data_IF_290708718390
#
_entry.id   IF_290708718390
#
_cell.length_a   1.000
_cell.length_b   1.000
_cell.length_c   1.000
_cell.angle_alpha   90.00
_cell.angle_beta   90.00
_cell.angle_gamma   90.00
#
_symmetry.space_group_name_H-M   'P 1'
#
loop_
_entity.id
_entity.type
_entity.pdbx_description
1 polymer ?
#
# COMPACT_ATOMS: atom_id res chain seq x y z
N UNK A 1 15.80 -9.41 4.15
CA UNK A 1 14.63 -8.75 5.25
C UNK A 1 14.32 -7.44 5.13
N UNK A 2 15.46 -6.72 4.50
CA UNK A 2 14.93 -5.32 5.06
C UNK A 2 13.75 -4.85 3.69
N UNK A 3 14.03 -5.61 2.79
CA UNK A 3 13.51 -4.93 1.72
C UNK A 3 11.72 -4.41 2.03
N UNK A 4 10.91 -5.06 3.10
CA UNK A 4 9.29 -4.63 3.05
C UNK A 4 9.65 -3.39 3.96
N UNK A 5 10.91 -2.56 4.54
CA UNK A 5 10.62 -1.32 5.37
C UNK A 5 11.55 -0.32 3.89
N UNK A 6 11.74 -0.52 2.72
CA UNK A 6 11.94 0.37 1.79
C UNK A 6 10.52 0.99 1.39
N UNK A 7 9.42 0.38 1.64
CA UNK A 7 7.96 1.31 1.26
C UNK A 7 7.43 1.63 2.22
N UNK A 8 7.81 1.92 3.57
CA UNK A 8 7.19 2.86 4.50
C UNK A 8 8.68 4.20 4.35
N UNK A 9 9.97 3.86 3.97
CA UNK A 9 10.99 4.55 4.19
C UNK A 9 10.12 5.58 2.39
N UNK A 10 9.56 5.10 1.56
CA UNK A 10 8.94 5.80 0.61
C UNK A 10 8.02 6.33 0.55
N UNK A 11 7.03 6.09 1.76
CA UNK A 11 6.15 7.04 2.24
C UNK A 11 6.61 7.81 3.26
N UNK A 12 7.58 7.69 3.91
CA UNK A 12 8.30 8.67 4.35
C UNK A 12 8.51 10.05 4.00
N UNK A 13 9.12 9.54 2.44
CA UNK A 13 9.52 11.13 1.37
C UNK A 13 8.09 11.21 1.18
N UNK A 14 7.19 10.47 0.94
CA UNK A 14 5.99 10.62 0.40
C UNK A 14 5.38 11.99 1.37
N UNK A 15 5.30 11.81 2.80
CA UNK A 15 4.91 12.68 3.64
C UNK A 15 6.24 13.66 4.13
N UNK A 16 6.77 13.51 3.58
CA UNK A 16 7.80 15.14 3.57
C UNK A 16 7.60 15.85 2.43
N UNK A 17 6.94 15.36 1.40
CA UNK A 17 7.06 16.34 -0.40
C UNK A 17 5.81 16.11 0.15
N UNK A 18 4.77 15.85 0.83
CA UNK A 18 3.41 16.48 0.71
C UNK A 18 3.14 18.44 0.68
N UNK A 19 4.24 19.45 0.76
CA UNK A 19 4.41 20.37 0.76
C UNK A 19 4.39 21.02 -0.90
N UNK A 20 4.56 19.73 -1.81
CA UNK A 20 4.71 19.79 -3.18
C UNK A 20 3.88 19.37 -4.00
N UNK A 21 3.06 18.52 -3.27
CA UNK A 21 1.63 17.99 -4.15
C UNK A 21 1.00 17.28 -2.91
N UNK A 22 -0.43 16.45 -2.94
CA UNK A 22 -1.46 16.20 -2.24
C UNK A 22 -1.20 14.48 -1.74
N UNK A 23 -1.07 14.37 -0.76
CA UNK A 23 -0.79 12.95 -0.18
C UNK A 23 -1.18 11.80 -1.10
N UNK A 24 -2.19 11.94 -1.43
CA UNK A 24 -3.18 10.71 -2.95
C UNK A 24 -2.30 10.94 -3.81
N UNK A 25 -1.57 11.76 -4.42
CA UNK A 25 -1.00 11.91 -5.23
C UNK A 25 0.12 11.37 -5.50
N UNK A 26 1.39 11.35 -4.21
CA UNK A 26 2.65 10.91 -4.04
C UNK A 26 1.86 9.19 -3.67
N UNK A 27 0.69 9.11 -2.76
CA UNK A 27 0.51 7.99 -2.56
C UNK A 27 0.35 6.86 -3.92
N UNK A 28 -0.23 7.59 -4.59
CA UNK A 28 -0.27 6.71 -5.76
C UNK A 28 0.96 6.59 -6.34
N UNK A 29 1.74 7.41 -7.21
CA UNK A 29 2.60 7.09 -7.55
C UNK A 29 4.17 6.30 -6.80
N UNK A 30 4.24 6.44 -5.55
CA UNK A 30 4.54 5.57 -4.60
C UNK A 30 4.26 4.18 -4.61
N UNK A 31 3.29 3.64 -4.91
CA UNK A 31 2.48 2.40 -4.90
C UNK A 31 2.83 2.06 -6.52
N UNK A 32 2.92 2.65 -7.74
CA UNK A 32 3.25 2.31 -8.60
C UNK A 32 4.72 2.11 -8.91
N UNK A 33 5.49 2.65 -8.13
CA UNK A 33 6.84 2.64 -8.10
C UNK A 33 7.75 1.46 -7.24
N UNK A 34 6.47 1.02 -6.16
CA UNK A 34 6.83 -0.16 -5.24
C UNK A 34 6.57 -1.30 -5.97
N UNK A 35 5.13 -0.99 -6.72
CA UNK A 35 4.74 -2.39 -7.65
C UNK A 35 5.89 -2.50 -8.85
N UNK A 36 6.48 -1.91 -9.15
CA UNK A 36 7.57 -1.59 -10.43
C UNK A 36 8.94 -2.19 -9.66
N UNK A 37 9.02 -1.89 -8.82
CA UNK A 37 10.12 -2.51 -7.85
C UNK A 37 10.61 -3.83 -7.87
N UNK A 38 9.08 -3.93 -7.12
CA UNK A 38 9.04 -5.68 -6.72
C UNK A 38 8.72 -6.31 -7.71
N UNK A 39 8.16 -6.10 -9.01
CA UNK A 39 7.80 -7.28 -10.02
C UNK A 39 9.48 -7.02 -10.83
N UNK A 40 9.68 -6.09 -11.25
CA UNK A 40 11.85 -6.40 -11.76
C UNK A 40 12.78 -6.39 -11.45
N UNK A 41 12.72 -6.25 -10.02
CA UNK A 41 13.94 -5.98 -8.83
C UNK A 41 13.52 -7.38 -7.54
N UNK A 42 13.03 -6.89 -7.19
CA UNK A 42 12.63 -7.17 -5.68
C UNK A 42 12.23 -8.61 -5.66
N UNK A 43 11.79 -9.29 -4.74
CA UNK A 43 10.72 -10.62 -3.99
C UNK A 43 9.58 -10.79 -4.69
N UNK A 44 9.16 -10.35 -5.69
CA UNK A 44 7.48 -10.31 -6.00
C UNK A 44 6.38 -9.65 -5.24
N UNK A 45 5.56 -10.28 -5.51
CA UNK A 45 3.98 -9.81 -5.21
C UNK A 45 4.04 -9.82 -3.90
N UNK A 46 4.73 -11.06 -2.97
CA UNK A 46 3.86 -10.88 -1.48
C UNK A 46 4.41 -10.19 -0.76
N UNK A 47 6.09 -9.45 -1.45
CA UNK A 47 6.59 -8.51 -0.60
C UNK A 47 6.09 -7.28 -1.01
N UNK A 48 5.50 -7.18 -2.07
CA UNK A 48 4.15 -5.77 -2.39
C UNK A 48 3.59 -5.57 -1.34
N UNK A 49 2.61 -6.79 -1.47
CA UNK A 49 1.67 -6.83 -0.68
C UNK A 49 1.68 -6.03 0.82
N UNK A 50 2.63 -6.71 1.08
CA UNK A 50 3.43 -7.09 2.85
C UNK A 50 3.83 -5.25 3.27
N UNK A 51 4.46 -4.59 2.03
CA UNK A 51 4.65 -2.71 1.95
C UNK A 51 3.42 -2.61 1.55
N UNK A 52 2.66 -2.74 1.06
CA UNK A 52 1.22 -1.83 0.90
C UNK A 52 0.67 -1.69 2.24
N UNK A 53 0.14 -3.06 3.10
CA UNK A 53 -0.34 -3.51 4.44
C UNK A 53 0.26 -2.65 5.41
N UNK A 54 1.27 -2.31 5.51
CA UNK A 54 2.66 -1.20 6.61
C UNK A 54 2.32 0.24 5.90
N UNK A 55 2.11 0.18 4.72
CA UNK A 55 1.57 1.64 4.33
C UNK A 55 0.07 2.09 4.78
N UNK A 56 -1.05 1.02 4.77
CA UNK A 56 -2.08 1.14 4.87
C UNK A 56 -2.77 1.09 6.27
N UNK A 57 -1.84 0.74 6.93
CA UNK A 57 -1.37 1.28 8.67
C UNK A 57 -1.16 2.15 8.75
N UNK A 58 -0.34 2.56 8.47
CA UNK A 58 0.01 3.82 8.42
C UNK A 58 -0.84 4.81 8.35
N UNK A 59 -1.48 4.86 6.87
CA UNK A 59 -2.22 6.03 6.28
C UNK A 59 -3.59 5.98 7.67
N UNK A 60 -3.61 4.76 8.21
CA UNK A 60 -5.30 4.97 8.77
C UNK A 60 -4.72 5.37 9.94
N UNK A 61 -3.99 5.16 10.79
CA UNK A 61 -3.22 5.49 11.32
C UNK A 61 -2.95 7.11 11.92
N UNK A 62 -2.61 7.92 10.52
CA UNK A 62 -1.89 9.13 10.65
C UNK A 62 -3.81 9.81 9.73
N UNK A 63 -5.06 9.22 9.73
CA UNK A 63 -6.50 9.49 9.78
C UNK A 63 -6.17 10.31 8.24
N UNK A 64 -5.44 9.79 6.97
CA UNK A 64 -5.34 9.98 5.88
C UNK A 64 -6.35 9.14 4.84
N UNK A 65 -7.78 9.35 4.42
CA UNK A 65 -8.14 8.56 3.81
C UNK A 65 -7.67 8.22 2.27
N UNK A 66 -7.36 9.33 2.11
CA UNK A 66 -7.37 9.14 0.27
C UNK A 66 -5.94 8.79 0.33
N UNK A 67 -4.81 8.53 1.00
CA UNK A 67 -3.89 8.26 1.17
C UNK A 67 -4.19 6.57 1.47
N UNK A 68 -4.52 6.00 2.02
CA UNK A 68 -5.29 4.86 2.32
C UNK A 68 -6.04 4.13 0.77
N UNK A 69 -6.34 5.08 0.20
CA UNK A 69 -7.67 4.57 -0.88
C UNK A 69 -6.34 4.34 -1.88
N UNK A 70 -5.15 5.16 -2.18
CA UNK A 70 -4.18 5.15 -3.36
C UNK A 70 -3.08 4.05 -2.91
N UNK A 71 -3.20 3.60 -2.02
CA UNK A 71 -2.41 2.47 -1.56
C UNK A 71 -3.11 1.00 -1.83
N UNK A 72 -4.16 0.61 -1.82
CA UNK A 72 -4.83 -0.30 -2.85
C UNK A 72 -3.95 -0.97 -3.83
N UNK A 73 -3.95 -2.30 -3.52
CA UNK A 73 -3.07 -2.73 -4.50
C UNK A 73 -3.70 -3.13 -6.72
N UNK A 74 -4.08 -1.66 -6.37
CA UNK A 74 -4.38 -1.35 -8.03
C UNK A 74 -3.69 -1.83 -8.68
N UNK A 75 -2.28 -1.54 -8.85
CA UNK A 75 -1.27 -2.42 -10.12
C UNK A 75 -1.69 -3.04 -10.18
N UNK A 76 -1.33 -4.08 -9.17
CA UNK A 76 -1.36 -5.77 -8.98
C UNK A 76 -2.86 -5.71 -9.94
N UNK A 77 -3.43 -5.17 -9.61
CA UNK A 77 -5.16 -5.36 -10.26
C UNK A 77 -5.19 -5.37 -11.96
N UNK A 78 -4.26 -4.00 -12.13
CA UNK A 78 -4.45 -4.12 -13.42
C UNK A 78 -3.32 -4.92 -14.57
N UNK A 79 -2.55 -5.74 -13.67
CA UNK A 79 -1.05 -6.69 -14.11
C UNK A 79 -1.84 -7.74 -14.02
N UNK A 80 -2.61 -8.48 -13.27
CA UNK A 80 -3.50 -9.21 -13.24
C UNK A 80 -4.81 -9.27 -14.34
N UNK A 81 -5.06 -8.11 -15.51
CA UNK A 81 -6.18 -8.21 -15.70
C UNK A 81 -7.62 -8.08 -15.07
N UNK A 82 -7.47 -8.02 -13.96
CA UNK A 82 -8.59 -8.07 -12.99
C UNK A 82 -9.25 -9.21 -12.88
N UNK A 83 -8.35 -10.38 -12.99
CA UNK A 83 -8.56 -11.67 -12.66
C UNK A 83 -8.76 -11.98 -10.77
N UNK A 84 -9.00 -11.34 -10.62
CA UNK A 84 -9.17 -11.94 -9.07
C UNK A 84 -8.59 -13.36 -8.55
N UNK A 85 -8.82 -13.93 -9.52
CA UNK A 85 -8.24 -15.56 -9.04
C UNK A 85 -6.72 -15.76 -9.25
N UNK A 86 -6.16 -14.78 -9.65
CA UNK A 86 -4.58 -15.09 -9.52
C UNK A 86 -4.53 -14.38 -8.47
N UNK A 87 -5.15 -13.80 -7.49
CA UNK A 87 -4.97 -13.22 -6.30
C UNK A 87 -5.48 -14.00 -5.03
N UNK A 88 -5.94 -15.31 -5.72
CA UNK A 88 -6.09 -16.03 -4.58
C UNK A 88 -4.80 -16.75 -3.42
N UNK A 89 -3.71 -17.03 -3.96
CA UNK A 89 -3.01 -17.34 -3.53
C UNK A 89 -2.50 -15.98 -2.65
N UNK A 90 -2.46 -15.26 -2.68
CA UNK A 90 -1.74 -14.31 -1.89
C UNK A 90 -3.26 -13.56 -1.17
N UNK A 91 -4.04 -13.98 -1.08
CA UNK A 91 -5.05 -13.75 0.00
C UNK A 91 -4.22 -13.29 1.71
N UNK A 92 -3.68 -14.85 2.45
CA UNK A 92 -3.18 -14.92 3.40
C UNK A 92 -2.51 -13.21 3.79
N UNK A 93 -1.50 -12.99 3.04
CA UNK A 93 -0.95 -11.78 2.68
C UNK A 93 -1.43 -10.76 2.96
N UNK A 94 -2.51 -10.25 2.01
CA UNK A 94 -3.38 -9.27 2.02
C UNK A 94 -3.92 -9.47 3.18
N UNK A 95 -4.37 -10.51 3.90
CA UNK A 95 -4.81 -10.17 5.35
C UNK A 95 -4.04 -9.73 6.44
N UNK A 96 -3.36 -10.04 6.96
CA UNK A 96 -2.32 -9.65 7.63
C UNK A 96 -1.97 -8.51 7.67
N UNK A 97 -1.70 -7.57 6.47
CA UNK A 97 -1.16 -6.13 6.31
C UNK A 97 -2.03 -5.51 6.24
N UNK A 98 -2.71 -5.58 4.86
CA UNK A 98 -4.47 -5.06 4.62
C UNK A 98 -5.31 -5.10 5.60
N UNK A 99 -5.44 -5.92 6.14
CA UNK A 99 -6.48 -6.38 6.99
C UNK A 99 -6.31 -5.90 8.42
N UNK A 100 -5.18 -5.61 9.03
CA UNK A 100 -4.98 -4.59 9.90
C UNK A 100 -5.31 -3.29 9.89
N UNK A 101 -4.64 -2.94 8.64
CA UNK A 101 -4.87 -1.10 8.54
C UNK A 101 -6.36 -1.12 7.70
N UNK A 102 -7.11 -1.71 7.37
CA UNK A 102 -8.59 -1.49 7.06
C UNK A 102 -9.26 -1.98 8.28
N UNK A 103 -9.00 -2.07 9.30
CA UNK A 103 -9.53 -2.03 10.39
C UNK A 103 -9.43 -0.99 11.36
N UNK A 104 -8.29 -0.78 10.98
CA UNK A 104 -8.05 0.93 11.73
C UNK A 104 -8.34 1.72 11.19
N UNK A 105 -8.39 1.70 10.09
CA UNK A 105 -9.17 2.74 8.93
C UNK A 105 -10.53 2.56 9.09
N UNK A 106 -11.72 1.49 9.01
CA UNK A 106 -12.92 1.53 9.76
C UNK A 106 -13.35 1.86 10.76
N UNK A 107 -11.98 1.53 11.98
CA UNK A 107 -12.38 2.36 13.38
C UNK A 107 -12.45 3.74 13.46
N UNK A 108 -11.33 4.37 12.53
CA UNK A 108 -10.88 5.60 12.45
C UNK A 108 -12.28 7.00 12.10
N UNK A 109 -12.51 5.98 10.72
CA UNK A 109 -14.28 6.69 10.48
C UNK A 109 -14.76 6.65 11.15
N UNK A 110 -15.15 5.72 12.76
CA UNK A 110 -16.52 5.35 13.49
C UNK A 110 -15.75 6.84 14.52
N UNK A 111 -14.81 7.53 14.41
CA UNK A 111 -14.68 8.37 15.06
C UNK A 111 -14.28 9.79 14.74
N UNK A 112 -14.61 10.44 13.70
CA UNK A 112 -14.65 11.48 12.85
C UNK A 112 -16.28 11.50 12.41
#
# INVERSE_FOLDING_TARGET
MLEPLLFPLLLAVAFRLRRLAPLFALGFWANLLWFVYQNEWGSGWLTYLRGLGAGLFLAAGYGEPLLAWSLLPWPLLLYAKLQVRELLPYLPGLTEGLGLGLLLYLLGFRKR
#
